data_IF_082096239471
#
_entry.id   IF_082096239471
#
_cell.length_a   1.000
_cell.length_b   1.000
_cell.length_c   1.000
_cell.angle_alpha   90.00
_cell.angle_beta   90.00
_cell.angle_gamma   90.00
#
_symmetry.space_group_name_H-M   'P 1'
#
loop_
_entity.id
_entity.type
_entity.pdbx_description
1 polymer ?
#
# COMPACT_ATOMS: atom_id res chain seq x y z
N UNK A 1 11.29 -5.92 -57.31
CA UNK A 1 11.35 -6.35 -56.03
C UNK A 1 10.66 -6.15 -55.08
N UNK A 2 9.44 -6.87 -54.35
CA UNK A 2 8.77 -6.74 -53.55
C UNK A 2 8.84 -6.61 -52.19
N UNK A 3 9.21 -6.17 -51.27
CA UNK A 3 9.34 -5.48 -49.78
C UNK A 3 8.39 -6.53 -49.46
N UNK A 4 8.54 -7.39 -48.79
CA UNK A 4 7.83 -8.48 -47.73
C UNK A 4 7.56 -7.82 -45.97
N UNK A 5 6.64 -6.51 -46.33
CA UNK A 5 6.17 -6.04 -44.91
C UNK A 5 5.70 -7.42 -44.27
N UNK A 6 6.15 -8.05 -42.78
CA UNK A 6 6.15 -8.85 -42.31
C UNK A 6 4.89 -8.09 -41.45
N UNK A 7 3.78 -8.88 -41.34
CA UNK A 7 2.50 -8.30 -40.54
C UNK A 7 2.55 -9.00 -39.10
N UNK A 8 2.68 -8.02 -38.40
CA UNK A 8 3.35 -8.39 -36.41
C UNK A 8 1.40 -9.14 -36.24
N UNK A 9 0.78 -10.00 -36.12
CA UNK A 9 -0.44 -10.68 -35.57
C UNK A 9 -0.69 -9.49 -34.64
N UNK A 10 -1.92 -9.15 -34.32
CA UNK A 10 -2.46 -8.99 -33.25
C UNK A 10 -2.48 -9.45 -31.53
N UNK A 11 -1.98 -8.57 -30.79
CA UNK A 11 -2.07 -9.60 -29.39
C UNK A 11 -3.15 -9.70 -29.22
N UNK A 12 -3.55 -10.92 -29.00
CA UNK A 12 -5.19 -11.49 -27.99
C UNK A 12 -4.34 -11.36 -26.84
N UNK A 13 -5.12 -10.28 -26.06
CA UNK A 13 -5.33 -9.95 -24.51
C UNK A 13 -5.94 -10.36 -24.39
N UNK A 14 -6.48 -11.81 -24.66
CA UNK A 14 -7.55 -12.71 -23.24
C UNK A 14 -7.09 -14.08 -22.86
N UNK A 15 -5.37 -13.66 -21.88
CA UNK A 15 -5.37 -15.06 -21.04
C UNK A 15 -6.00 -14.65 -20.00
N UNK A 16 -6.43 -15.05 -19.29
CA UNK A 16 -7.17 -15.54 -17.23
C UNK A 16 -5.65 -15.40 -17.17
N UNK A 17 -5.07 -13.76 -16.68
CA UNK A 17 -4.00 -14.25 -16.09
C UNK A 17 -4.08 -14.08 -14.73
N UNK A 18 -3.88 -15.76 -14.28
CA UNK A 18 -4.11 -15.79 -13.05
C UNK A 18 -2.37 -15.83 -12.02
N UNK A 19 -2.55 -15.48 -10.95
CA UNK A 19 -1.33 -15.55 -10.14
C UNK A 19 -0.54 -16.35 -10.53
N UNK A 20 1.22 -16.77 -10.13
CA UNK A 20 1.91 -17.66 -10.33
C UNK A 20 1.54 -18.71 -9.11
N UNK A 21 2.17 -19.65 -9.07
CA UNK A 21 1.70 -20.80 -8.29
C UNK A 21 2.64 -20.75 -6.93
N UNK A 22 3.41 -20.15 -7.34
CA UNK A 22 4.49 -19.15 -5.66
C UNK A 22 3.88 -18.19 -5.15
N UNK A 23 2.97 -17.25 -6.02
CA UNK A 23 2.54 -16.33 -5.31
C UNK A 23 1.29 -16.77 -4.42
N UNK A 24 0.46 -17.94 -5.18
CA UNK A 24 -0.40 -18.91 -4.04
C UNK A 24 0.27 -19.23 -3.00
N UNK A 25 1.58 -19.83 -3.08
CA UNK A 25 2.14 -20.16 -1.74
C UNK A 25 2.65 -19.49 -0.95
N UNK A 26 2.74 -17.93 -0.90
CA UNK A 26 3.04 -16.86 -0.30
C UNK A 26 2.29 -15.96 0.31
N UNK A 27 1.13 -15.96 -0.66
CA UNK A 27 0.03 -14.90 0.13
C UNK A 27 -1.71 -15.44 -0.57
N UNK A 28 -2.27 -15.08 0.60
CA UNK A 28 -3.46 -15.46 0.38
C UNK A 28 -3.94 -14.56 -1.00
N UNK A 29 -4.66 -15.12 -2.01
CA UNK A 29 -4.97 -13.83 -2.89
C UNK A 29 -6.76 -14.57 -3.61
N UNK A 30 -7.40 -13.19 -3.52
CA UNK A 30 -8.84 -13.12 -3.81
C UNK A 30 -9.04 -12.60 -5.16
N UNK A 31 -10.13 -12.88 -6.04
CA UNK A 31 -10.29 -12.34 -7.32
C UNK A 31 -11.46 -11.61 -6.76
N UNK A 32 -11.34 -10.15 -7.51
CA UNK A 32 -12.06 -8.74 -7.36
C UNK A 32 -12.17 -8.40 -8.77
N UNK A 33 -13.58 -8.34 -9.13
CA UNK A 33 -13.91 -7.81 -10.72
C UNK A 33 -13.03 -8.40 -12.04
N UNK A 34 -12.49 -9.97 -11.57
CA UNK A 34 -11.66 -10.65 -12.96
C UNK A 34 -10.17 -10.29 -12.54
N UNK A 35 -10.02 -9.59 -11.26
CA UNK A 35 -8.43 -9.09 -11.20
C UNK A 35 -8.01 -9.90 -9.73
N UNK A 36 -7.09 -10.53 -9.90
CA UNK A 36 -6.22 -11.80 -9.06
C UNK A 36 -5.47 -10.68 -7.64
N UNK A 37 -5.92 -10.47 -6.80
CA UNK A 37 -5.71 -9.53 -6.11
C UNK A 37 -4.88 -10.05 -4.27
N UNK A 38 -3.94 -9.80 -3.96
CA UNK A 38 -3.47 -10.25 -2.99
C UNK A 38 -4.09 -9.62 -1.76
N UNK A 39 -4.39 -10.27 -0.85
CA UNK A 39 -5.47 -10.28 1.04
C UNK A 39 -4.39 -9.36 2.11
N UNK A 40 -4.31 -8.10 1.56
CA UNK A 40 -3.47 -7.91 2.41
C UNK A 40 -4.49 -7.04 3.78
N UNK A 41 -3.73 -6.92 5.00
CA UNK A 41 -3.86 -7.18 6.26
C UNK A 41 -4.75 -5.87 6.52
N UNK A 42 -4.59 -4.78 5.85
CA UNK A 42 -5.78 -3.33 5.55
C UNK A 42 -7.48 -4.31 5.22
N UNK A 43 -7.36 -4.90 4.22
CA UNK A 43 -8.46 -5.51 3.08
C UNK A 43 -9.27 -6.71 4.29
N UNK A 44 -7.86 -7.40 5.17
CA UNK A 44 -8.78 -8.22 6.44
C UNK A 44 -9.71 -7.51 7.04
N UNK A 45 -8.96 -6.40 7.62
CA UNK A 45 -9.27 -5.75 8.81
C UNK A 45 -10.77 -4.97 8.51
N UNK A 46 -10.58 -4.00 7.67
CA UNK A 46 -12.09 -3.58 6.65
C UNK A 46 -13.37 -4.57 6.65
N UNK A 47 -12.89 -5.65 6.29
CA UNK A 47 -13.84 -6.97 5.86
C UNK A 47 -14.27 -7.16 7.12
N UNK A 48 -13.82 -7.13 8.17
CA UNK A 48 -13.87 -7.27 9.61
C UNK A 48 -14.59 -7.00 10.36
N UNK A 49 -14.77 -5.46 10.08
CA UNK A 49 -15.16 -4.10 10.16
C UNK A 49 -14.75 -3.43 11.21
N UNK A 50 -13.07 -3.68 11.78
CA UNK A 50 -12.59 -3.11 12.32
C UNK A 50 -11.72 -1.68 12.13
N UNK A 51 -11.99 -1.21 10.79
CA UNK A 51 -11.46 0.16 10.07
C UNK A 51 -13.10 0.20 9.06
N UNK A 52 -12.85 1.57 9.26
CA UNK A 52 -13.70 2.07 7.60
C UNK A 52 -12.72 2.92 6.83
N UNK A 53 -13.77 3.42 5.89
CA UNK A 53 -13.26 3.99 4.29
C UNK A 53 -11.85 4.61 4.45
N UNK A 54 -11.77 5.86 5.89
CA UNK A 54 -11.15 6.63 6.21
C UNK A 54 -9.99 6.09 6.47
N UNK A 55 -9.37 5.20 7.46
CA UNK A 55 -8.35 4.34 7.70
C UNK A 55 -8.09 3.61 6.36
N UNK A 56 -8.68 3.07 5.34
CA UNK A 56 -8.06 2.42 4.11
C UNK A 56 -7.84 3.87 3.19
N UNK A 57 -8.14 4.77 2.97
CA UNK A 57 -8.01 6.01 1.99
C UNK A 57 -6.59 6.50 3.03
N UNK A 58 -6.50 6.34 4.11
CA UNK A 58 -5.21 6.96 4.92
C UNK A 58 -4.23 6.30 4.50
N UNK A 59 -4.43 4.84 4.60
CA UNK A 59 -3.19 3.70 4.35
C UNK A 59 -2.36 3.49 3.14
N UNK A 60 -3.97 3.81 1.93
CA UNK A 60 -3.56 4.19 0.63
C UNK A 60 -2.25 5.09 0.26
N UNK A 61 -2.89 6.16 1.25
CA UNK A 61 -2.07 7.57 0.76
C UNK A 61 -0.91 7.53 1.64
N UNK A 62 -0.30 6.80 2.83
CA UNK A 62 0.60 6.70 3.37
C UNK A 62 1.47 5.75 2.40
N UNK A 63 1.10 4.73 2.10
CA UNK A 63 1.90 3.61 1.58
C UNK A 63 2.74 4.30 0.07
N UNK A 64 1.85 5.02 -0.56
CA UNK A 64 2.16 5.87 -2.02
C UNK A 64 3.51 6.77 -1.66
N UNK A 65 2.87 7.78 -0.23
CA UNK A 65 4.05 8.92 -0.04
C UNK A 65 5.10 8.30 0.80
N UNK A 66 5.06 7.29 1.30
CA UNK A 66 6.11 6.63 1.79
C UNK A 66 6.87 6.03 0.30
N UNK A 67 6.48 5.29 -0.03
CA UNK A 67 7.16 4.85 -1.22
C UNK A 67 7.83 5.92 -2.47
N UNK A 68 6.82 7.12 -2.27
CA UNK A 68 7.63 7.75 -2.76
C UNK A 68 8.86 8.88 -2.53
N UNK A 69 8.18 9.08 -1.37
CA UNK A 69 9.58 9.32 -0.47
C UNK A 69 10.68 8.21 -0.26
N UNK A 70 10.90 7.36 -0.09
CA UNK A 70 11.65 6.22 0.04
C UNK A 70 12.56 6.28 -1.06
N UNK A 71 12.21 5.91 -1.95
CA UNK A 71 12.46 4.93 -3.65
C UNK A 71 12.54 5.46 -4.82
N UNK A 72 11.49 6.97 -4.15
CA UNK A 72 10.82 7.39 -5.48
C UNK A 72 9.86 6.91 -6.91
N UNK A 73 9.17 5.89 -6.32
CA UNK A 73 8.33 5.10 -7.27
C UNK A 73 6.79 5.99 -6.65
N UNK A 74 6.42 5.99 -7.95
CA UNK A 74 5.23 6.88 -8.28
C UNK A 74 4.43 5.99 -8.31
N UNK A 75 3.63 4.79 -7.89
CA UNK A 75 1.89 4.10 -8.04
C UNK A 75 1.16 5.46 -8.54
N UNK A 76 0.75 5.36 -10.13
CA UNK A 76 0.09 5.74 -10.94
C UNK A 76 -1.24 4.89 -10.61
N UNK A 77 -2.23 5.83 -10.47
CA UNK A 77 -3.80 5.53 -9.87
C UNK A 77 -4.59 5.19 -11.82
N UNK A 78 -5.12 4.03 -11.66
CA UNK A 78 -5.42 4.11 -13.53
C UNK A 78 -5.86 5.15 -13.97
N UNK A 79 -5.79 5.90 -14.73
CA UNK A 79 -5.91 7.18 -15.47
C UNK A 79 -7.00 6.91 -15.66
N UNK A 80 -7.72 8.24 -15.26
CA UNK A 80 -9.03 8.72 -16.11
C UNK A 80 -9.47 9.26 -17.46
N UNK A 81 -8.62 8.58 -18.34
CA UNK A 81 -8.42 8.56 -19.57
C UNK A 81 -7.88 10.61 -19.91
N UNK A 82 -7.50 11.08 -18.59
CA UNK A 82 -6.75 12.40 -18.87
C UNK A 82 -5.46 12.37 -18.77
N UNK A 83 -4.90 12.98 -20.36
CA UNK A 83 -3.17 13.61 -20.35
C UNK A 83 -3.03 14.38 -19.69
N UNK A 84 -2.39 13.98 -18.74
CA UNK A 84 -1.45 14.86 -17.18
C UNK A 84 -0.23 14.52 -17.89
N UNK A 85 0.45 16.23 -17.95
CA UNK A 85 1.88 16.51 -18.27
C UNK A 85 2.64 15.91 -16.95
N UNK A 86 3.79 15.13 -17.62
CA UNK A 86 5.21 14.25 -16.69
C UNK A 86 5.13 15.61 -16.24
N UNK A 87 5.37 15.99 -15.34
CA UNK A 87 6.34 17.16 -14.21
C UNK A 87 8.16 16.41 -14.63
N UNK A 88 8.60 17.50 -15.02
CA UNK A 88 9.84 17.50 -15.39
C UNK A 88 10.83 17.06 -13.72
N UNK A 89 11.91 16.68 -13.94
CA UNK A 89 12.73 16.10 -12.75
C UNK A 89 12.63 17.13 -11.78
N UNK A 90 12.33 18.57 -11.67
CA UNK A 90 12.76 19.49 -10.46
C UNK A 90 11.03 19.60 -10.26
N UNK A 91 10.12 19.27 -10.65
CA UNK A 91 9.07 19.15 -10.30
C UNK A 91 8.63 17.89 -9.24
N UNK A 92 9.43 16.28 -9.72
CA UNK A 92 9.19 15.33 -8.98
C UNK A 92 10.30 15.54 -7.98
N UNK A 93 11.21 16.15 -7.62
CA UNK A 93 12.08 16.21 -6.25
C UNK A 93 11.27 17.22 -5.58
N UNK A 94 10.50 18.26 -5.95
CA UNK A 94 9.99 18.96 -5.16
C UNK A 94 8.58 18.00 -4.54
N UNK A 95 7.93 17.43 -5.55
CA UNK A 95 7.49 16.77 -4.60
C UNK A 95 7.35 15.49 -3.83
N UNK A 96 8.99 14.91 -4.05
CA UNK A 96 9.49 13.77 -3.12
C UNK A 96 9.66 14.52 -1.70
N UNK A 97 9.97 15.63 -2.04
CA UNK A 97 10.34 16.62 -0.84
C UNK A 97 9.11 17.16 0.41
N UNK A 98 8.05 16.90 -0.43
CA UNK A 98 7.21 17.34 0.05
C UNK A 98 6.22 15.77 1.10
N UNK A 99 6.73 14.82 0.10
CA UNK A 99 5.84 13.62 0.36
C UNK A 99 6.89 13.10 1.61
N UNK A 100 8.38 13.25 2.01
CA UNK A 100 9.24 13.11 2.87
C UNK A 100 9.15 14.16 4.09
N UNK A 101 8.76 15.41 4.19
CA UNK A 101 8.02 16.05 4.83
C UNK A 101 6.83 15.55 5.96
N UNK A 102 5.82 15.40 5.09
CA UNK A 102 4.84 14.85 5.69
C UNK A 102 4.76 13.01 6.32
N UNK A 103 5.62 12.35 5.91
CA UNK A 103 5.98 11.32 6.32
C UNK A 103 6.40 11.53 7.90
N UNK A 104 7.44 12.30 7.75
CA UNK A 104 8.82 12.98 8.93
C UNK A 104 7.28 13.28 9.92
N UNK A 105 6.42 14.55 9.67
CA UNK A 105 5.56 14.56 10.65
C UNK A 105 4.70 14.04 10.93
N UNK A 106 4.24 12.87 10.31
CA UNK A 106 3.58 11.66 10.78
C UNK A 106 4.12 10.76 12.15
N UNK A 107 5.33 10.67 11.24
CA UNK A 107 6.14 9.72 12.24
C UNK A 107 6.15 10.48 14.22
N UNK A 108 6.58 11.63 14.14
CA UNK A 108 6.64 12.80 14.88
C UNK A 108 5.22 12.64 15.55
N UNK A 109 4.08 12.30 15.20
CA UNK A 109 3.03 12.15 15.89
C UNK A 109 2.53 10.69 16.44
N UNK A 110 2.89 10.19 15.69
CA UNK A 110 2.57 8.27 15.77
C UNK A 110 3.78 7.80 17.12
N UNK A 111 5.03 8.55 16.83
CA UNK A 111 6.36 7.77 17.44
C UNK A 111 6.53 6.83 16.59
N UNK A 112 7.81 6.27 17.11
CA UNK A 112 8.42 5.45 16.04
C UNK A 112 8.08 3.96 16.41
N UNK A 113 7.61 3.67 17.27
CA UNK A 113 6.69 2.31 17.14
C UNK A 113 5.69 2.46 15.86
N UNK A 114 4.55 3.45 16.20
CA UNK A 114 4.01 3.49 15.36
C UNK A 114 4.36 3.71 13.70
N UNK A 115 5.81 4.62 13.37
CA UNK A 115 5.69 3.85 12.27
C UNK A 115 6.46 2.75 11.71
N UNK A 116 7.12 1.95 12.89
CA UNK A 116 7.38 0.95 12.33
C UNK A 116 6.38 0.18 12.17
N UNK A 117 5.17 0.14 13.07
CA UNK A 117 4.20 -0.88 12.48
C UNK A 117 3.34 -0.51 11.39
N UNK A 118 3.04 0.86 10.64
CA UNK A 118 3.02 1.33 9.32
C UNK A 118 3.76 0.58 8.24
N UNK A 119 5.56 0.48 8.57
CA UNK A 119 5.91 0.28 7.54
C UNK A 119 6.00 -1.36 7.33
N UNK A 120 5.63 -1.96 8.45
CA UNK A 120 5.60 -3.56 9.00
C UNK A 120 4.51 -4.17 7.66
N UNK A 121 3.21 -3.12 7.60
CA UNK A 121 2.11 -3.44 7.62
C UNK A 121 1.68 -3.11 6.37
N UNK A 122 2.27 -1.87 6.29
CA UNK A 122 1.95 -1.15 4.45
C UNK A 122 2.92 -0.81 3.40
N UNK A 123 4.29 -0.84 3.63
CA UNK A 123 5.64 -0.94 2.85
C UNK A 123 6.17 -2.69 2.35
N UNK A 124 6.06 -3.42 3.99
CA UNK A 124 6.22 -4.39 3.65
C UNK A 124 5.60 -5.45 3.82
N UNK A 125 3.94 -5.57 3.49
CA UNK A 125 2.85 -5.98 3.67
C UNK A 125 2.96 -7.26 4.38
N UNK A 126 3.23 -7.19 5.63
CA UNK A 126 3.65 -8.48 6.93
C UNK A 126 2.23 -8.68 6.72
N UNK A 127 1.87 -10.37 7.09
CA UNK A 127 0.54 -10.52 7.85
C UNK A 127 0.98 -10.42 9.25
N UNK A 128 -0.37 -10.69 9.78
CA UNK A 128 -0.29 -10.24 11.48
C UNK A 128 0.49 -11.03 12.36
N UNK A 129 0.49 -12.30 11.98
CA UNK A 129 1.44 -13.44 12.41
C UNK A 129 2.82 -13.17 12.05
N UNK A 130 3.15 -12.84 11.16
CA UNK A 130 4.30 -12.23 10.74
C UNK A 130 4.81 -10.93 11.67
N UNK A 131 4.42 -9.90 11.51
CA UNK A 131 4.75 -9.09 13.12
C UNK A 131 4.38 -9.33 14.45
N UNK A 132 4.03 -10.53 14.46
CA UNK A 132 3.89 -11.06 15.36
C UNK A 132 5.41 -11.67 16.46
N UNK A 133 5.40 -12.53 15.14
CA UNK A 133 6.53 -13.16 15.62
C UNK A 133 8.19 -11.78 15.20
N UNK A 134 8.06 -10.77 15.24
CA UNK A 134 8.92 -9.59 15.03
C UNK A 134 8.50 -8.75 16.79
N UNK A 135 7.39 -8.36 16.84
CA UNK A 135 7.18 -7.69 17.84
C UNK A 135 6.94 -8.62 19.47
N UNK A 136 6.49 -9.72 19.07
CA UNK A 136 6.15 -11.02 20.77
C UNK A 136 6.40 -12.06 20.74
N UNK A 137 7.44 -12.29 20.39
CA UNK A 137 8.34 -13.31 19.86
C UNK A 137 8.17 -14.23 21.24
N UNK A 138 7.98 -14.04 22.41
CA UNK A 138 7.63 -14.70 24.06
C UNK A 138 6.35 -14.72 23.98
N UNK A 139 5.13 -14.76 23.11
CA UNK A 139 3.96 -14.43 23.38
C UNK A 139 3.58 -15.75 22.50
N UNK A 140 2.71 -16.23 23.15
CA UNK A 140 2.01 -17.33 22.20
C UNK A 140 0.84 -16.89 20.85
N UNK A 141 1.16 -17.51 19.78
CA UNK A 141 0.77 -17.12 18.30
C UNK A 141 -0.19 -16.13 18.28
N UNK A 142 -1.55 -16.77 19.08
CA UNK A 142 -2.80 -16.27 18.91
C UNK A 142 -3.07 -15.16 19.89
N UNK A 143 -2.31 -15.09 20.92
CA UNK A 143 -2.12 -13.46 21.86
C UNK A 143 -1.51 -12.46 21.21
N UNK A 144 -0.04 -12.88 20.34
CA UNK A 144 0.77 -12.18 19.95
C UNK A 144 0.09 -11.54 18.46
N UNK A 145 -1.05 -12.26 17.88
CA UNK A 145 -1.92 -12.23 16.69
C UNK A 145 -2.82 -11.04 16.99
N UNK A 146 -3.46 -11.36 17.86
CA UNK A 146 -4.32 -10.47 18.56
C UNK A 146 -4.13 -9.35 18.92
N UNK A 147 -2.92 -9.11 19.82
CA UNK A 147 -2.40 -7.58 20.13
C UNK A 147 -1.86 -6.71 18.95
N UNK A 148 -1.42 -7.39 17.62
CA UNK A 148 -0.72 -7.29 16.59
C UNK A 148 -2.19 -6.23 15.78
N UNK A 149 -3.45 -6.84 15.71
CA UNK A 149 -4.61 -6.46 14.52
C UNK A 149 -5.02 -5.13 15.61
N UNK A 150 -5.14 -5.36 16.86
CA UNK A 150 -5.87 -4.26 17.69
C UNK A 150 -5.00 -3.03 17.87
N UNK A 151 -3.81 -3.36 17.56
CA UNK A 151 -3.09 -2.07 18.04
C UNK A 151 -2.98 -1.33 16.16
N UNK A 152 -2.84 -2.08 15.03
CA UNK A 152 -2.78 -1.79 14.00
C UNK A 152 -3.89 -1.65 13.09
N UNK A 153 -5.23 -1.44 13.88
CA UNK A 153 -6.46 -0.81 13.30
C UNK A 153 -6.58 0.60 14.32
N UNK A 154 -6.16 0.52 15.66
CA UNK A 154 -6.25 1.71 16.30
C UNK A 154 -4.99 2.78 15.54
N UNK A 155 -3.66 2.54 15.01
CA UNK A 155 -3.13 2.81 14.32
C UNK A 155 -3.21 3.64 13.18
N UNK A 156 -4.47 2.86 12.44
CA UNK A 156 -4.90 3.13 11.08
C UNK A 156 -6.22 4.27 11.70
N UNK A 157 -6.49 4.26 12.52
CA UNK A 157 -7.47 5.32 13.20
C UNK A 157 -6.83 7.01 13.15
N UNK A 158 -5.39 6.90 14.00
CA UNK A 158 -4.48 7.67 14.23
C UNK A 158 -4.05 8.07 13.12
N UNK A 159 -3.55 7.71 11.93
CA UNK A 159 -2.81 8.09 10.72
C UNK A 159 -4.33 8.68 10.22
N UNK A 160 -5.63 8.33 9.92
CA UNK A 160 -6.63 8.98 9.22
C UNK A 160 -6.73 10.06 10.24
N UNK A 161 -6.75 10.47 11.11
CA UNK A 161 -6.93 11.34 12.19
C UNK A 161 -5.81 12.66 12.09
N UNK A 162 -4.50 11.98 11.92
CA UNK A 162 -3.46 12.69 11.35
C UNK A 162 -3.41 13.66 10.09
N UNK A 163 -4.04 12.82 9.06
CA UNK A 163 -4.21 12.86 7.72
C UNK A 163 -4.93 14.17 7.98
N UNK A 164 -6.21 14.49 8.14
CA UNK A 164 -7.43 15.48 8.76
C UNK A 164 -6.63 16.76 9.40
N UNK A 165 -6.08 16.64 10.67
CA UNK A 165 -5.18 17.43 11.32
C UNK A 165 -4.35 18.14 10.33
N UNK A 166 -3.66 17.66 9.38
CA UNK A 166 -2.54 18.59 8.34
C UNK A 166 -3.50 19.17 7.58
N UNK A 167 -4.64 18.64 7.11
CA UNK A 167 -5.66 19.39 6.20
C UNK A 167 -6.00 20.74 6.82
N UNK A 168 -6.44 20.61 7.99
CA UNK A 168 -6.98 21.51 8.98
C UNK A 168 -5.81 22.69 9.31
N UNK A 169 -4.35 23.03 8.56
CA UNK A 169 -3.39 23.96 9.18
C UNK A 169 -3.56 24.64 7.76
N UNK A 170 -3.79 24.52 7.09
CA UNK A 170 -3.76 25.15 5.25
C UNK A 170 -4.57 26.26 5.60
#
# INVERSE_FOLDING_TARGET
MQTLIREIPPVTIARHMKPTPERFQHHEIVERNGVHRVVNTVHSMYEAGDIGDDEVSAADRWYREYLFATIGIVEEKSSDGRFREKGDVHTWMIGRGKCSVRISEIRERLGLCGHVRLEMMLAREMSFSAMARHLYPGLSEGRARMKVSAQCALLLEQLSYAYENMKNKI
#
